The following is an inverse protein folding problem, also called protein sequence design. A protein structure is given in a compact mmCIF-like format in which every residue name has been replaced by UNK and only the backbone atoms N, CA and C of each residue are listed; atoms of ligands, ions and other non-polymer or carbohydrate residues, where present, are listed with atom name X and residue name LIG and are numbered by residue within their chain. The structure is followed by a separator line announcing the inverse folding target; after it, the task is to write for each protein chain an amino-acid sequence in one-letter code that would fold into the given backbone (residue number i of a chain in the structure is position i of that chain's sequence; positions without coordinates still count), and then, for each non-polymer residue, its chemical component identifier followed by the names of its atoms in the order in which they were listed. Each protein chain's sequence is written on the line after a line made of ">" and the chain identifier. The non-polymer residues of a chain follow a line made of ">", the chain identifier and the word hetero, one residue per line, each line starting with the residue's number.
data_IF_758440942040
#
_entry.id   IF_758440942040
#
_cell.length_a   1.000
_cell.length_b   1.000
_cell.length_c   1.000
_cell.angle_alpha   90.00
_cell.angle_beta   90.00
_cell.angle_gamma   90.00
#
_symmetry.space_group_name_H-M   'P 1'
#
loop_
_entity.id
_entity.type
_entity.pdbx_description
1 polymer ?
#
# COMPACT_ATOMS: atom_id res chain seq x y z
N UNK A 1 -13.28 42.26 30.07
CA UNK A 1 -14.03 41.52 31.11
C UNK A 1 -15.47 41.58 30.36
N UNK A 2 -15.89 40.24 30.01
CA UNK A 2 -16.48 38.93 30.81
C UNK A 2 -15.84 38.29 30.40
N UNK A 3 -15.67 36.96 30.76
CA UNK A 3 -15.77 34.93 30.63
C UNK A 3 -17.20 34.79 30.21
N UNK A 4 -16.69 33.60 29.39
CA UNK A 4 -18.12 33.13 28.92
C UNK A 4 -17.07 31.24 29.72
N UNK A 5 -17.27 30.51 30.57
CA UNK A 5 -16.73 29.40 30.68
C UNK A 5 -17.78 28.28 30.56
N UNK A 6 -17.13 27.87 29.28
CA UNK A 6 -17.80 26.63 29.09
C UNK A 6 -17.37 25.41 29.62
N UNK A 7 -18.67 24.62 30.71
CA UNK A 7 -18.80 23.54 31.23
C UNK A 7 -18.12 22.24 30.43
N UNK A 8 -17.54 21.62 30.81
CA UNK A 8 -16.87 20.03 30.39
C UNK A 8 -18.83 19.48 30.91
N UNK A 9 -19.94 19.59 29.59
CA UNK A 9 -20.45 18.31 29.98
C UNK A 9 -20.08 16.85 29.25
N UNK A 10 -19.64 15.82 30.07
CA UNK A 10 -19.38 14.65 29.83
C UNK A 10 -19.87 13.25 28.77
N UNK A 11 -21.17 13.83 28.45
CA UNK A 11 -21.93 12.88 28.13
C UNK A 11 -22.61 13.35 26.53
N UNK A 12 -21.55 12.65 25.72
CA UNK A 12 -21.98 12.11 24.35
C UNK A 12 -20.51 12.01 23.47
N UNK A 13 -19.78 11.52 23.89
CA UNK A 13 -18.59 10.81 23.10
C UNK A 13 -19.37 9.35 22.61
N UNK A 14 -19.73 9.39 21.07
CA UNK A 14 -20.35 8.45 20.63
C UNK A 14 -18.83 7.72 19.78
N UNK A 15 -18.40 6.70 20.81
CA UNK A 15 -17.55 6.00 20.64
C UNK A 15 -18.13 5.02 19.53
N UNK A 16 -17.55 5.27 18.70
CA UNK A 16 -17.62 4.81 17.21
C UNK A 16 -16.62 3.34 17.63
N UNK A 17 -17.01 2.02 17.90
CA UNK A 17 -16.52 0.95 18.41
C UNK A 17 -16.39 0.41 16.88
N UNK A 18 -14.90 0.85 16.00
CA UNK A 18 -14.81 0.30 14.92
C UNK A 18 -14.89 -1.16 14.75
N UNK A 19 -15.60 -2.22 15.04
CA UNK A 19 -15.53 -3.87 14.74
C UNK A 19 -13.85 -4.26 14.59
N UNK A 20 -13.15 -4.38 15.48
CA UNK A 20 -11.47 -4.79 15.54
C UNK A 20 -11.79 -5.83 14.66
N UNK A 21 -12.76 -6.56 13.86
CA UNK A 21 -13.39 -7.90 13.26
C UNK A 21 -13.33 -7.42 11.66
N UNK A 22 -13.15 -6.51 10.64
CA UNK A 22 -13.03 -5.92 9.50
C UNK A 22 -12.05 -6.95 9.00
N UNK A 23 -10.64 -6.80 9.61
CA UNK A 23 -10.13 -7.82 8.95
C UNK A 23 -10.27 -9.36 9.22
N UNK A 24 -11.23 -9.91 9.98
CA UNK A 24 -11.80 -11.38 10.09
C UNK A 24 -12.79 -11.54 8.82
N UNK A 25 -13.71 -10.31 8.18
CA UNK A 25 -14.30 -10.59 7.45
C UNK A 25 -14.16 -10.72 5.69
N UNK A 26 -12.62 -10.18 5.75
CA UNK A 26 -11.96 -10.23 4.30
C UNK A 26 -12.08 -11.80 3.89
N UNK A 27 -12.95 -12.25 2.59
CA UNK A 27 -12.98 -13.30 2.42
C UNK A 27 -11.65 -13.74 2.02
N UNK A 28 -10.89 -15.29 2.32
CA UNK A 28 -9.76 -15.85 2.45
C UNK A 28 -9.44 -15.97 0.85
N UNK A 29 -8.88 -15.37 -0.32
CA UNK A 29 -9.28 -15.45 -1.48
C UNK A 29 -7.61 -16.29 -1.88
N UNK A 30 -7.74 -17.74 -2.82
CA UNK A 30 -6.44 -18.23 -3.11
C UNK A 30 -6.13 -17.49 -4.38
N UNK A 31 -4.39 -17.10 -4.19
CA UNK A 31 -3.46 -16.58 -5.25
C UNK A 31 -2.83 -17.84 -5.69
N UNK A 32 -3.40 -17.97 -6.77
CA UNK A 32 -2.38 -19.16 -7.94
C UNK A 32 -1.49 -18.48 -7.75
N UNK A 33 0.00 -19.70 -7.67
CA UNK A 33 1.31 -19.35 -7.92
C UNK A 33 1.91 -20.42 -9.10
N UNK A 34 2.51 -20.07 -10.26
CA UNK A 34 2.98 -20.41 -11.20
C UNK A 34 4.71 -20.08 -11.38
N UNK A 35 5.29 -21.09 -11.87
CA UNK A 35 6.77 -21.21 -12.10
C UNK A 35 6.36 -20.13 -13.73
N UNK A 36 7.28 -18.79 -13.91
CA UNK A 36 7.96 -18.45 -14.64
C UNK A 36 8.41 -19.24 -15.67
N UNK A 37 9.02 -20.14 -15.00
CA UNK A 37 10.28 -20.63 -16.77
C UNK A 37 8.99 -21.54 -17.07
N UNK A 38 8.52 -22.24 -16.58
CA UNK A 38 7.30 -22.95 -17.21
C UNK A 38 5.79 -22.53 -18.28
N UNK A 39 5.98 -21.09 -18.59
CA UNK A 39 4.99 -20.26 -18.74
C UNK A 39 4.67 -20.29 -20.33
N UNK A 40 5.93 -20.91 -21.25
CA UNK A 40 6.30 -20.83 -22.38
C UNK A 40 5.41 -22.38 -22.80
N UNK A 41 5.26 -23.05 -21.49
CA UNK A 41 4.67 -24.68 -22.01
C UNK A 41 2.99 -24.39 -22.30
N UNK A 42 2.58 -25.06 -23.25
CA UNK A 42 1.42 -25.20 -23.22
C UNK A 42 0.38 -25.27 -22.68
N UNK A 43 0.22 -26.23 -21.60
CA UNK A 43 -0.71 -26.33 -20.14
C UNK A 43 -0.40 -25.25 -19.58
N UNK A 44 1.17 -24.11 -18.80
CA UNK A 44 0.78 -24.04 -18.09
C UNK A 44 -0.12 -22.36 -18.23
N UNK A 45 0.60 -21.75 -19.63
CA UNK A 45 -0.43 -20.66 -20.13
C UNK A 45 -1.94 -20.74 -20.10
N UNK A 46 -2.88 -21.67 -20.29
CA UNK A 46 -3.70 -21.86 -20.07
C UNK A 46 -4.51 -21.56 -18.77
N UNK A 47 -3.84 -22.24 -17.84
CA UNK A 47 -4.44 -22.22 -16.49
C UNK A 47 -4.03 -20.84 -16.15
N UNK A 48 -2.61 -19.95 -16.16
CA UNK A 48 -2.46 -19.11 -16.06
C UNK A 48 -4.30 -17.96 -16.50
N UNK A 49 -3.85 -18.01 -17.49
CA UNK A 49 -5.19 -17.54 -18.09
C UNK A 49 -6.43 -17.39 -17.55
N UNK A 50 -6.65 -18.60 -17.30
CA UNK A 50 -8.13 -19.52 -16.32
C UNK A 50 -8.13 -18.61 -15.11
N UNK A 51 -7.21 -18.85 -14.06
CA UNK A 51 -6.48 -18.35 -13.31
C UNK A 51 -6.68 -16.92 -12.33
N UNK A 52 -6.40 -15.89 -14.07
CA UNK A 52 -6.65 -14.88 -14.15
C UNK A 52 -8.11 -14.06 -14.20
N UNK A 53 -8.91 -15.07 -15.52
CA UNK A 53 -10.29 -14.67 -15.17
C UNK A 53 -11.50 -14.79 -14.34
N UNK A 54 -10.41 -15.58 -13.02
CA UNK A 54 -11.51 -16.17 -11.63
C UNK A 54 -11.20 -14.79 -11.09
N UNK A 55 -9.76 -14.52 -10.79
CA UNK A 55 -9.96 -13.38 -9.30
C UNK A 55 -9.27 -12.18 -10.00
N UNK A 56 -8.17 -12.58 -11.29
CA UNK A 56 -7.49 -11.21 -11.41
C UNK A 56 -6.31 -11.63 -11.23
N UNK A 57 -5.58 -11.94 -9.89
CA UNK A 57 -4.99 -12.01 -9.35
C UNK A 57 -4.18 -13.49 -9.31
N UNK A 58 -2.18 -13.32 -9.44
CA UNK A 58 -1.77 -14.74 -9.76
C UNK A 58 -0.41 -13.85 -9.34
N UNK A 59 0.85 -15.47 -8.40
CA UNK A 59 1.98 -15.36 -8.10
C UNK A 59 2.57 -15.88 -9.13
N UNK A 60 3.85 -15.60 -9.53
CA UNK A 60 5.57 -16.20 -9.63
C UNK A 60 6.12 -16.31 -9.01
N UNK A 61 6.67 -17.86 -9.49
CA UNK A 61 7.50 -18.29 -8.95
C UNK A 61 9.10 -18.44 -9.98
N UNK A 62 10.47 -18.30 -9.11
CA UNK A 62 11.15 -18.48 -10.29
C UNK A 62 11.64 -17.55 -11.21
N UNK A 63 10.98 -16.22 -11.25
CA UNK A 63 10.98 -15.18 -12.13
C UNK A 63 12.66 -14.98 -12.24
N UNK A 64 13.35 -14.49 -13.34
CA UNK A 64 14.55 -14.50 -14.13
C UNK A 64 15.09 -13.14 -12.96
N UNK A 65 16.59 -12.93 -12.22
CA UNK A 65 16.89 -11.62 -12.24
C UNK A 65 15.81 -10.83 -10.94
N UNK A 66 14.81 -11.27 -10.84
CA UNK A 66 13.89 -10.83 -9.90
C UNK A 66 14.36 -10.16 -8.55
N UNK A 67 14.84 -10.87 -8.03
CA UNK A 67 15.48 -10.73 -6.57
C UNK A 67 16.70 -9.27 -6.98
N UNK A 68 17.64 -9.46 -7.73
CA UNK A 68 18.25 -8.33 -7.72
C UNK A 68 17.82 -7.22 -8.14
N UNK A 69 16.66 -7.38 -9.22
CA UNK A 69 16.10 -6.17 -9.97
C UNK A 69 15.30 -5.41 -8.86
N UNK A 70 14.41 -6.01 -7.75
CA UNK A 70 13.54 -5.30 -7.00
C UNK A 70 14.45 -4.83 -6.03
N UNK A 71 15.70 -5.33 -5.85
CA UNK A 71 16.78 -4.97 -4.85
C UNK A 71 17.24 -3.68 -5.37
N UNK A 72 17.66 -3.59 -6.71
CA UNK A 72 18.12 -1.77 -7.45
C UNK A 72 16.88 -0.86 -7.79
N UNK A 73 15.63 -1.68 -7.97
CA UNK A 73 14.78 -0.85 -7.89
C UNK A 73 14.69 0.10 -6.24
N UNK A 74 14.30 -0.85 -5.39
CA UNK A 74 13.76 -0.35 -3.80
C UNK A 74 15.08 0.51 -3.65
N UNK A 75 16.41 0.43 -3.62
CA UNK A 75 17.33 0.73 -3.24
C UNK A 75 17.56 2.37 -4.00
N UNK A 76 17.34 2.19 -5.50
CA UNK A 76 16.79 3.60 -5.91
C UNK A 76 15.24 4.82 -5.62
N UNK A 77 14.56 3.98 -5.20
CA UNK A 77 13.66 4.26 -4.79
C UNK A 77 13.45 5.16 -3.78
N UNK A 78 13.62 4.25 -2.74
CA UNK A 78 14.21 4.77 -1.11
C UNK A 78 15.71 6.06 -1.55
N UNK A 79 16.74 6.11 -2.39
CA UNK A 79 17.67 7.20 -2.13
C UNK A 79 16.51 8.09 -2.73
N UNK A 80 15.99 7.97 -3.93
CA UNK A 80 15.31 9.16 -4.37
C UNK A 80 14.35 9.73 -2.91
N UNK A 81 13.45 8.98 -2.61
CA UNK A 81 13.04 9.94 -1.22
C UNK A 81 13.32 10.17 0.03
N UNK A 82 15.19 10.04 0.48
CA UNK A 82 16.15 10.68 0.89
C UNK A 82 16.42 11.69 0.25
N UNK A 83 16.43 11.62 -1.00
CA UNK A 83 16.91 13.29 -1.20
C UNK A 83 16.46 14.25 -1.68
N UNK A 84 15.05 14.06 -1.61
CA UNK A 84 14.03 15.34 -1.54
C UNK A 84 14.01 15.91 -0.32
N UNK A 85 14.23 15.32 0.80
CA UNK A 85 14.53 15.61 2.01
C UNK A 85 15.04 17.55 2.63
N UNK A 86 16.05 17.21 1.31
CA UNK A 86 16.91 18.80 1.12
C UNK A 86 16.21 19.85 0.32
N UNK A 87 14.61 19.16 -0.37
CA UNK A 87 14.16 20.42 -1.23
C UNK A 87 12.66 20.55 -0.94
N UNK A 88 12.13 21.30 0.33
CA UNK A 88 11.12 21.42 0.35
C UNK A 88 10.14 20.17 0.71
N UNK A 89 9.73 20.42 1.96
CA UNK A 89 8.95 19.16 3.06
C UNK A 89 7.66 19.06 2.96
N UNK A 90 7.19 19.90 1.95
CA UNK A 90 5.39 19.87 2.03
C UNK A 90 5.11 18.18 1.69
N UNK A 91 5.72 17.47 0.98
CA UNK A 91 5.10 16.28 0.74
C UNK A 91 5.74 15.37 1.14
N UNK A 92 6.41 15.33 2.21
CA UNK A 92 7.16 14.10 2.87
C UNK A 92 6.32 13.61 4.38
N UNK A 93 5.72 12.64 4.27
CA UNK A 93 5.10 11.83 5.41
C UNK A 93 6.76 11.56 6.11
N UNK A 94 7.23 11.90 7.21
CA UNK A 94 7.77 11.35 8.38
C UNK A 94 8.02 10.57 9.60
N UNK A 95 7.73 9.02 9.35
CA UNK A 95 7.16 7.93 10.58
C UNK A 95 8.26 7.37 11.49
N UNK A 96 8.87 6.92 12.47
CA UNK A 96 9.62 6.52 13.46
C UNK A 96 9.00 5.53 13.56
N UNK A 97 9.39 4.01 13.26
CA UNK A 97 8.88 3.30 13.56
C UNK A 97 9.12 2.41 15.30
N UNK A 98 8.58 1.40 15.50
CA UNK A 98 8.43 1.26 17.17
C UNK A 98 10.02 0.73 17.12
N UNK A 99 10.71 -0.25 16.52
CA UNK A 99 12.25 -0.32 16.63
C UNK A 99 13.06 0.67 16.24
N UNK A 100 12.88 1.72 16.19
CA UNK A 100 13.61 3.05 15.96
C UNK A 100 13.75 3.57 14.18
N UNK A 101 13.74 2.65 13.20
CA UNK A 101 13.85 2.73 12.12
C UNK A 101 12.92 3.89 11.80
N UNK A 102 13.18 4.80 10.74
CA UNK A 102 12.93 6.15 10.21
C UNK A 102 11.93 5.52 8.89
N UNK A 103 10.75 6.13 8.19
CA UNK A 103 10.41 5.80 7.19
C UNK A 103 9.84 7.23 6.88
N UNK A 104 10.11 7.24 5.59
CA UNK A 104 10.07 8.24 4.99
C UNK A 104 9.17 8.15 3.73
N UNK A 105 7.84 8.89 3.18
CA UNK A 105 7.46 8.50 2.32
C UNK A 105 6.48 9.65 1.58
N UNK A 106 6.82 9.76 0.57
CA UNK A 106 6.27 10.96 -0.33
C UNK A 106 4.83 10.94 -0.51
N UNK A 107 3.68 11.96 -0.43
CA UNK A 107 2.46 11.97 -0.94
C UNK A 107 2.33 11.15 -2.33
N UNK A 108 1.43 9.96 -2.11
CA UNK A 108 0.67 9.84 -3.64
C UNK A 108 0.45 11.01 -4.73
N UNK A 109 1.28 10.67 -5.38
CA UNK A 109 0.95 11.39 -6.41
C UNK A 109 -0.40 11.29 -6.98
N UNK A 110 -1.39 11.51 -6.81
CA UNK A 110 -2.86 10.72 -6.81
C UNK A 110 -4.22 11.32 -6.42
N UNK A 111 -4.12 12.53 -5.82
CA UNK A 111 -5.13 13.85 -5.81
C UNK A 111 -4.37 15.08 -6.51
N UNK A 112 -4.44 14.77 -7.96
CA UNK A 112 -5.98 15.70 -8.00
C UNK A 112 -6.59 14.32 -9.58
N UNK A 113 -7.60 13.86 -9.39
CA UNK A 113 -8.39 13.75 -10.41
C UNK A 113 -9.48 14.71 -10.02
N UNK A 114 -9.10 15.63 -10.90
CA UNK A 114 -10.21 16.61 -11.51
C UNK A 114 -11.35 16.22 -11.87
N UNK A 115 -12.55 16.64 -10.63
CA UNK A 115 -13.61 15.93 -11.28
C UNK A 115 -14.57 17.24 -12.23
N UNK A 116 -13.92 17.67 -13.48
CA UNK A 116 -14.08 18.35 -14.19
C UNK A 116 -13.40 18.56 -15.62
N UNK A 117 -12.87 17.10 -15.39
CA UNK A 117 -12.18 16.57 -17.17
C UNK A 117 -13.36 16.86 -17.57
N UNK A 118 -13.12 16.98 -19.62
CA UNK A 118 -14.71 17.10 -19.63
C UNK A 118 -14.88 16.22 -20.61
#
# INVERSE_FOLDING_TARGET
>A
MTNNSYTHDTTDFVILIIPTNLAEQVPTFEVPNFNYQTLDTRNTSNDVLTALKKNGIISFTNVPSYAQERKSYLDSAAACAVSTQEINTEFLFHKTLTDGTNHYMRTPSGQDADDTAP
#
